data_IF_576425885090
#
_entry.id   IF_576425885090
#
_cell.length_a   1.000
_cell.length_b   1.000
_cell.length_c   1.000
_cell.angle_alpha   90.00
_cell.angle_beta   90.00
_cell.angle_gamma   90.00
#
_symmetry.space_group_name_H-M   'P 1'
#
loop_
_entity.id
_entity.type
_entity.pdbx_description
1 polymer ?
#
# COMPACT_ATOMS: atom_id res chain seq x y z
N UNK A 1 -3.78 2.67 -24.51
CA UNK A 1 -2.70 1.75 -23.86
C UNK A 1 -1.64 3.21 -23.11
N UNK A 2 -1.95 2.36 -21.88
CA UNK A 2 -1.18 3.27 -20.83
C UNK A 2 0.17 2.99 -20.44
N UNK A 3 1.38 4.07 -20.18
CA UNK A 3 2.40 3.90 -19.65
C UNK A 3 2.15 3.21 -18.23
N UNK A 4 3.19 2.25 -17.94
CA UNK A 4 3.46 2.29 -16.53
C UNK A 4 4.39 2.49 -16.21
N UNK A 5 5.27 3.13 -14.86
CA UNK A 5 6.72 2.96 -14.20
C UNK A 5 6.11 2.66 -12.79
N UNK A 6 7.03 1.84 -12.94
CA UNK A 6 7.63 1.12 -11.72
C UNK A 6 9.03 2.11 -11.18
N UNK A 7 9.25 1.97 -9.62
CA UNK A 7 10.11 2.22 -8.99
C UNK A 7 10.97 1.73 -7.92
N UNK A 8 11.69 1.09 -8.30
CA UNK A 8 12.85 0.40 -7.24
C UNK A 8 12.97 1.26 -5.92
N UNK A 9 12.51 0.30 -4.77
CA UNK A 9 13.30 1.44 -3.76
C UNK A 9 14.33 0.25 -3.09
N UNK A 10 15.65 1.22 -2.31
CA UNK A 10 16.44 0.41 -1.44
C UNK A 10 16.03 0.39 -0.20
N UNK A 11 16.63 -0.31 0.89
CA UNK A 11 16.55 -0.30 2.11
C UNK A 11 15.09 -1.12 2.74
N UNK A 12 14.69 -0.99 4.00
CA UNK A 12 13.90 -1.84 4.64
C UNK A 12 12.53 -1.17 3.99
N UNK A 13 11.97 -1.85 2.97
CA UNK A 13 10.69 -1.82 2.32
C UNK A 13 9.41 -2.74 2.86
N UNK A 14 8.23 -2.30 2.56
CA UNK A 14 6.97 -3.17 2.63
C UNK A 14 6.80 -3.66 1.29
N UNK A 15 6.41 -5.01 1.22
CA UNK A 15 6.50 -4.99 -0.06
C UNK A 15 5.09 -5.85 -0.32
N UNK A 16 4.48 -6.40 -1.43
CA UNK A 16 3.21 -7.05 -1.52
C UNK A 16 3.29 -8.55 -1.23
N UNK A 17 2.54 -8.98 -0.23
CA UNK A 17 2.73 -10.22 -0.16
C UNK A 17 2.57 -11.56 -0.97
N UNK A 18 1.40 -11.06 -2.65
CA UNK A 18 1.67 -11.88 -3.14
C UNK A 18 2.64 -12.10 -4.49
N UNK A 19 3.19 -10.78 -4.85
CA UNK A 19 3.91 -10.52 -6.12
C UNK A 19 5.65 -9.88 -5.67
N UNK A 20 5.64 -9.32 -4.24
CA UNK A 20 6.49 -8.88 -3.52
C UNK A 20 7.61 -7.46 -4.25
N UNK A 21 6.01 -6.74 -5.02
CA UNK A 21 6.74 -5.69 -5.44
C UNK A 21 7.14 -4.70 -4.14
N UNK A 22 7.94 -3.65 -4.09
CA UNK A 22 8.01 -2.66 -3.14
C UNK A 22 6.92 -1.76 -3.41
N UNK A 23 6.04 -1.76 -2.35
CA UNK A 23 4.99 -0.58 -1.75
C UNK A 23 5.14 0.56 -1.06
N UNK A 24 5.98 0.27 0.01
CA UNK A 24 5.95 1.71 1.13
C UNK A 24 7.50 1.38 2.22
N UNK A 25 7.81 2.36 2.58
CA UNK A 25 8.75 2.55 3.52
C UNK A 25 7.90 2.65 4.67
N UNK A 26 9.13 2.41 5.93
CA UNK A 26 8.58 2.22 6.95
C UNK A 26 8.26 3.77 7.77
N UNK A 27 9.30 4.68 6.95
CA UNK A 27 9.33 6.25 7.50
C UNK A 27 8.07 7.22 6.42
N UNK A 28 7.43 6.17 5.98
CA UNK A 28 5.81 6.98 5.99
C UNK A 28 5.09 6.30 6.25
N UNK A 29 4.79 5.51 7.47
CA UNK A 29 3.81 4.93 7.99
C UNK A 29 3.61 6.31 9.24
N UNK A 30 2.51 6.82 9.42
CA UNK A 30 1.67 7.77 10.05
C UNK A 30 0.59 7.29 10.99
N UNK A 31 0.39 6.71 10.83
CA UNK A 31 -0.65 5.55 11.93
C UNK A 31 -0.46 4.26 11.41
N UNK A 32 -1.29 3.51 12.70
CA UNK A 32 -1.16 2.33 12.88
C UNK A 32 -2.22 1.55 13.44
N UNK A 33 -3.75 1.24 12.75
CA UNK A 33 -4.79 1.10 12.85
C UNK A 33 -4.97 -0.39 13.64
N UNK A 34 -4.64 -0.54 15.06
CA UNK A 34 -4.61 -1.97 15.89
C UNK A 34 -3.43 -2.86 14.84
N UNK A 35 -3.98 -3.99 14.40
CA UNK A 35 -3.54 -5.13 13.83
C UNK A 35 -3.37 -5.43 12.58
N UNK A 36 -4.51 -4.75 11.74
CA UNK A 36 -5.09 -4.65 10.75
C UNK A 36 -4.81 -3.68 9.72
N UNK A 37 -4.12 -2.68 10.05
CA UNK A 37 -4.44 -1.33 8.78
C UNK A 37 -2.95 -0.72 9.14
N UNK A 38 -2.42 0.13 7.69
CA UNK A 38 -0.87 0.96 8.11
C UNK A 38 -1.43 1.89 7.19
N UNK A 39 -2.02 3.16 7.85
CA UNK A 39 -1.51 4.20 7.27
C UNK A 39 -0.56 5.06 6.55
N UNK A 40 -0.55 5.09 5.20
CA UNK A 40 1.03 5.76 4.86
C UNK A 40 0.97 6.88 4.41
N UNK A 41 1.92 7.61 4.42
CA UNK A 41 2.03 8.93 3.68
C UNK A 41 2.22 9.23 2.50
N UNK A 42 2.57 7.98 1.98
CA UNK A 42 3.37 8.04 0.78
C UNK A 42 3.31 6.06 0.07
N UNK A 43 2.55 5.88 -1.09
CA UNK A 43 2.82 4.35 -1.62
C UNK A 43 3.09 4.74 -2.70
N UNK A 44 4.02 3.36 -3.20
CA UNK A 44 5.05 3.66 -4.29
C UNK A 44 4.18 2.16 -5.25
N UNK A 45 4.39 2.07 -6.66
CA UNK A 45 4.06 0.79 -7.43
C UNK A 45 2.56 0.75 -7.23
N UNK A 46 1.44 1.66 -7.26
CA UNK A 46 -0.09 1.48 -6.50
C UNK A 46 -0.31 2.32 -7.91
N UNK A 47 -2.00 2.06 -7.77
CA UNK A 47 -2.68 2.75 -8.74
C UNK A 47 -4.17 2.44 -7.98
N UNK A 48 -4.91 3.66 -7.89
CA UNK A 48 -6.19 3.62 -7.73
C UNK A 48 -7.07 3.41 -8.12
N UNK A 49 -8.30 2.65 -8.34
CA UNK A 49 -9.51 1.71 -8.75
C UNK A 49 -10.50 2.75 -8.31
N UNK A 50 -11.31 3.50 -8.90
CA UNK A 50 -12.95 3.23 -8.50
C UNK A 50 -13.77 2.30 -7.64
N UNK A 51 -13.70 2.41 -6.34
CA UNK A 51 -14.68 1.32 -5.63
C UNK A 51 -15.60 0.88 -5.84
N UNK A 52 -16.35 -0.33 -5.95
CA UNK A 52 -16.84 -0.86 -6.49
C UNK A 52 -18.36 -1.19 -5.15
N UNK A 53 -17.71 -0.74 -3.66
CA UNK A 53 -18.29 -0.74 -2.44
C UNK A 53 -18.89 0.35 -2.08
N UNK A 54 -17.77 1.52 -2.96
CA UNK A 54 -18.30 2.81 -1.76
C UNK A 54 -17.05 3.81 -2.46
N UNK A 55 -18.16 4.74 -3.59
CA UNK A 55 -17.43 5.51 -4.38
C UNK A 55 -16.97 6.77 -3.34
N UNK A 56 -16.88 7.43 -2.37
CA UNK A 56 -16.10 7.88 -1.93
C UNK A 56 -14.66 7.58 -0.98
N UNK A 57 -14.56 6.07 -1.13
CA UNK A 57 -12.94 6.15 -1.15
C UNK A 57 -12.14 4.47 -2.10
N UNK A 58 -11.80 5.37 -3.26
CA UNK A 58 -11.01 4.42 -4.16
C UNK A 58 -10.20 3.41 -3.33
N UNK A 59 -10.55 2.07 -4.08
CA UNK A 59 -9.27 1.09 -3.78
C UNK A 59 -7.73 1.19 -3.98
N UNK A 60 -7.06 1.07 -3.48
CA UNK A 60 -5.59 1.08 -3.79
C UNK A 60 -5.33 -0.16 -3.93
N UNK A 61 -4.93 -0.37 -5.20
CA UNK A 61 -4.29 -1.78 -5.90
C UNK A 61 -2.68 -1.71 -6.52
N UNK A 62 -2.12 -2.83 -6.34
CA UNK A 62 -1.12 -3.00 -6.45
C UNK A 62 -0.69 -2.98 -8.23
N UNK A 63 0.48 -2.46 -8.60
CA UNK A 63 0.78 -2.73 -10.12
C UNK A 63 1.15 -3.81 -10.67
N UNK A 64 1.69 -4.74 -9.83
CA UNK A 64 2.13 -6.19 -9.90
C UNK A 64 1.43 -6.95 -10.58
N UNK A 65 0.27 -6.64 -9.58
CA UNK A 65 -0.37 -8.30 -9.31
C UNK A 65 -2.55 -7.63 -9.07
N UNK A 66 -2.59 -6.37 -9.38
CA UNK A 66 -3.78 -5.99 -9.19
C UNK A 66 -4.59 -6.80 -8.15
N UNK A 67 -3.92 -6.98 -7.15
CA UNK A 67 -4.31 -7.17 -5.65
C UNK A 67 -4.86 -5.95 -4.78
N UNK A 68 -6.34 -5.63 -4.82
CA UNK A 68 -5.98 -4.72 -3.82
C UNK A 68 -5.79 -4.82 -2.60
N UNK A 69 -4.88 -3.69 -2.18
CA UNK A 69 -3.97 -3.61 -0.95
C UNK A 69 -5.03 -2.49 0.10
N UNK A 70 -6.08 -2.02 0.03
CA UNK A 70 -6.76 -0.75 0.92
C UNK A 70 -7.49 -0.04 0.01
N UNK A 71 -7.49 0.95 1.02
CA UNK A 71 -8.63 2.43 0.94
C UNK A 71 -7.71 3.80 0.84
N UNK A 72 -8.16 4.86 -0.42
CA UNK A 72 -7.32 5.87 -0.51
C UNK A 72 -8.63 6.62 0.06
N UNK A 73 -8.39 8.06 0.86
CA UNK A 73 -9.12 8.57 1.45
C UNK A 73 -9.10 9.95 0.76
N UNK A 74 -10.29 10.27 -0.20
CA UNK A 74 -10.08 11.52 -0.92
C UNK A 74 -10.23 13.10 -0.09
N UNK A 75 -10.71 12.94 1.47
CA UNK A 75 -10.96 13.86 2.42
C UNK A 75 -9.02 14.38 3.25
N UNK A 76 -8.42 13.14 2.66
CA UNK A 76 -6.73 13.96 3.54
C UNK A 76 -5.95 12.77 2.58
N UNK A 77 -5.47 13.98 1.42
CA UNK A 77 -4.94 13.44 -0.13
C UNK A 77 -3.42 12.74 0.38
N UNK A 78 -2.86 12.80 1.71
CA UNK A 78 -1.71 12.19 2.04
C UNK A 78 -1.93 10.81 3.26
N UNK A 79 -3.12 10.13 2.80
CA UNK A 79 -3.67 9.41 4.17
C UNK A 79 -4.21 7.77 3.21
N UNK A 80 -3.32 7.22 3.15
CA UNK A 80 -3.28 6.10 2.49
C UNK A 80 -3.68 4.25 3.24
N UNK A 81 -4.52 3.87 3.71
CA UNK A 81 -4.86 2.96 4.73
C UNK A 81 -4.33 1.39 3.69
N UNK A 82 -3.85 0.63 4.09
CA UNK A 82 -3.43 -0.48 3.53
C UNK A 82 -3.84 -1.77 4.49
N UNK A 83 -4.27 -2.28 4.09
CA UNK A 83 -4.50 -3.73 5.15
C UNK A 83 -3.01 -3.72 5.07
N UNK A 84 -2.64 -4.52 6.65
CA UNK A 84 -1.75 -5.21 7.06
C UNK A 84 -1.27 -6.39 6.47
N UNK A 85 -2.45 -7.82 6.33
CA UNK A 85 -2.10 -8.65 5.68
C UNK A 85 -1.86 -9.23 4.40
N UNK A 86 -1.81 -7.50 3.60
CA UNK A 86 -1.40 -8.15 2.23
C UNK A 86 0.27 -7.08 2.22
N UNK A 87 0.37 -7.00 3.42
CA UNK A 87 1.89 -6.72 3.45
C UNK A 87 2.61 -7.43 3.92
N UNK A 88 4.20 -7.92 2.98
CA UNK A 88 5.66 -8.47 3.94
C UNK A 88 6.05 -7.30 4.44
N UNK A 89 6.67 -7.37 5.89
CA UNK A 89 7.28 -6.55 6.49
C UNK A 89 8.52 -6.62 6.25
N UNK A 90 9.56 -5.50 5.99
CA UNK A 90 11.21 -5.22 6.06
C UNK A 90 11.89 -6.54 7.30
N UNK A 91 12.64 -6.56 7.04
CA UNK A 91 13.74 -7.34 8.26
C UNK A 91 13.90 -6.11 9.04
N UNK A 92 14.09 -6.59 10.64
CA UNK A 92 13.13 -7.11 11.61
C UNK A 92 12.12 -6.33 12.02
N UNK A 93 10.79 -6.17 11.05
CA UNK A 93 9.75 -5.24 12.11
C UNK A 93 8.95 -6.61 12.63
N UNK A 94 8.02 -6.39 13.43
CA UNK A 94 6.88 -6.94 13.78
C UNK A 94 5.94 -7.76 12.70
N UNK A 95 6.36 -7.16 11.10
CA UNK A 95 5.45 -8.25 10.24
C UNK A 95 6.63 -8.92 9.26
N UNK A 96 8.07 -8.97 10.02
CA UNK A 96 8.59 -10.26 9.56
C UNK A 96 7.47 -11.55 9.47
N UNK A 97 7.20 -12.19 8.40
CA UNK A 97 6.17 -13.53 8.38
C UNK A 97 6.42 -14.28 7.04
#
# INVERSE_FOLDING_TARGET
MGRVFVIELEGPVYTCTKCHTHLGLPNDIIAKNGRHEYNFTRLFNTFLVESTSNSAFPDICCVGCSKNMGIYSVSDPNSYWVMRGELHGPEGSDDEV
#
